data_IF_732943713327
#
_entry.id   IF_732943713327
#
_cell.length_a   1.000
_cell.length_b   1.000
_cell.length_c   1.000
_cell.angle_alpha   90.00
_cell.angle_beta   90.00
_cell.angle_gamma   90.00
#
_symmetry.space_group_name_H-M   'P 1'
#
loop_
_entity.id
_entity.type
_entity.pdbx_description
1 polymer ?
#
# COMPACT_ATOMS: atom_id res chain seq x y z
N UNK A 1 51.88 16.05 11.55
CA UNK A 1 51.40 15.28 11.41
C UNK A 1 52.63 14.72 9.96
N UNK A 2 53.21 13.43 9.96
CA UNK A 2 54.42 13.07 9.63
C UNK A 2 53.44 13.14 8.10
N UNK A 3 54.56 13.49 7.09
CA UNK A 3 54.03 13.61 5.41
C UNK A 3 53.55 11.93 4.99
N UNK A 4 53.69 11.17 5.43
CA UNK A 4 53.60 9.83 5.21
C UNK A 4 52.14 9.59 5.49
N UNK A 5 51.75 9.68 7.06
CA UNK A 5 50.34 9.85 7.31
C UNK A 5 49.57 10.26 6.75
N UNK A 6 49.74 12.14 6.18
CA UNK A 6 49.23 12.64 4.97
C UNK A 6 48.65 11.86 4.19
N UNK A 7 49.75 11.58 3.41
CA UNK A 7 49.31 10.70 1.93
C UNK A 7 49.02 9.43 2.34
N UNK A 8 48.49 8.47 3.51
CA UNK A 8 47.88 7.97 3.44
C UNK A 8 46.14 8.06 3.94
N UNK A 9 46.11 8.91 4.41
CA UNK A 9 44.47 9.59 4.77
C UNK A 9 44.55 9.81 3.63
N UNK A 10 45.08 10.81 2.86
CA UNK A 10 44.59 11.08 1.16
C UNK A 10 44.16 9.69 0.35
N UNK A 11 44.87 8.93 0.80
CA UNK A 11 44.66 7.44 -0.38
C UNK A 11 43.21 7.21 0.12
N UNK A 12 43.05 6.82 1.83
CA UNK A 12 42.30 6.04 2.31
C UNK A 12 40.89 7.21 2.06
N UNK A 13 40.11 8.05 2.22
CA UNK A 13 39.50 9.01 1.39
C UNK A 13 39.49 8.70 0.13
N UNK A 14 40.30 9.17 -0.72
CA UNK A 14 40.35 8.95 -2.21
C UNK A 14 39.72 7.45 -2.73
N UNK A 15 40.23 6.34 -1.49
CA UNK A 15 39.46 5.15 -2.12
C UNK A 15 37.80 5.04 -1.62
N UNK A 16 37.55 5.21 -0.46
CA UNK A 16 36.18 5.38 0.17
C UNK A 16 35.20 6.57 -1.27
N UNK A 17 35.56 7.80 -1.20
CA UNK A 17 35.05 8.64 -2.66
C UNK A 17 34.76 7.66 -3.91
N UNK A 18 35.69 7.35 -4.27
CA UNK A 18 35.85 6.34 -5.16
C UNK A 18 34.39 5.18 -5.37
N UNK A 19 34.60 4.53 -4.13
CA UNK A 19 33.66 3.41 -3.84
C UNK A 19 32.09 3.84 -3.99
N UNK A 20 32.01 4.96 -3.00
CA UNK A 20 30.83 5.39 -3.23
C UNK A 20 30.25 5.97 -4.71
N UNK A 21 31.37 6.44 -5.01
CA UNK A 21 30.71 6.94 -6.94
C UNK A 21 30.30 6.19 -7.68
N UNK A 22 31.06 4.79 -7.51
CA UNK A 22 30.82 3.20 -8.14
C UNK A 22 29.82 3.17 -7.70
N UNK A 23 29.33 2.78 -6.62
CA UNK A 23 28.18 2.36 -5.96
C UNK A 23 27.19 3.30 -6.44
N UNK A 24 27.23 4.76 -6.47
CA UNK A 24 26.44 5.44 -6.81
C UNK A 24 25.95 5.36 -8.47
N UNK A 25 26.78 4.81 -9.54
CA UNK A 25 27.19 4.88 -10.76
C UNK A 25 26.27 3.63 -11.36
N UNK A 26 26.62 2.76 -10.12
CA UNK A 26 26.21 1.10 -10.40
C UNK A 26 24.89 1.31 -10.14
N UNK A 27 23.70 1.67 -8.98
CA UNK A 27 22.46 1.88 -8.72
C UNK A 27 21.83 2.34 -9.68
N UNK A 28 22.38 3.70 -10.24
CA UNK A 28 21.88 4.33 -11.53
C UNK A 28 21.58 3.70 -12.51
N UNK A 29 22.63 2.90 -12.96
CA UNK A 29 22.78 1.64 -13.88
C UNK A 29 21.60 1.06 -13.92
N UNK A 30 21.51 0.00 -13.27
CA UNK A 30 20.33 -0.92 -12.45
C UNK A 30 18.89 0.27 -12.53
N UNK A 31 19.17 1.01 -12.19
CA UNK A 31 17.77 1.97 -12.00
C UNK A 31 17.33 2.62 -13.59
N UNK A 32 17.99 2.39 -14.38
CA UNK A 32 18.04 3.06 -15.74
C UNK A 32 17.69 1.85 -16.80
N UNK A 33 18.11 0.66 -16.52
CA UNK A 33 17.44 -0.80 -16.79
C UNK A 33 16.46 -1.07 -16.55
N UNK A 34 15.77 -0.96 -15.63
CA UNK A 34 14.53 -1.17 -14.82
C UNK A 34 13.37 0.11 -15.60
N UNK A 35 13.44 1.15 -15.61
CA UNK A 35 13.09 2.14 -16.46
C UNK A 35 12.69 1.86 -17.98
N UNK A 36 13.61 1.28 -18.61
CA UNK A 36 13.77 0.73 -19.71
C UNK A 36 12.72 -0.81 -20.48
N UNK A 37 12.63 -1.27 -18.77
CA UNK A 37 11.68 -2.67 -19.25
C UNK A 37 10.08 -1.98 -19.39
N UNK A 38 9.52 -2.45 -20.86
CA UNK A 38 8.47 -2.48 -20.91
C UNK A 38 7.72 -2.96 -19.96
N UNK A 39 6.83 -2.26 -18.87
CA UNK A 39 6.06 -3.34 -18.00
C UNK A 39 5.41 -4.43 -19.02
N UNK A 40 5.06 -5.55 -18.49
CA UNK A 40 4.09 -6.43 -18.69
C UNK A 40 3.33 -6.58 -17.73
N UNK A 41 2.59 -5.69 -17.01
CA UNK A 41 1.28 -5.70 -16.09
C UNK A 41 0.27 -5.93 -16.56
N UNK A 42 -0.48 -6.92 -16.43
CA UNK A 42 -2.34 -6.76 -16.51
C UNK A 42 -2.98 -5.41 -16.32
N UNK A 43 -3.67 -4.89 -16.60
CA UNK A 43 -4.25 -3.27 -16.42
C UNK A 43 -5.15 -3.75 -14.73
N UNK A 44 -5.48 -4.82 -14.60
CA UNK A 44 -6.94 -5.11 -13.64
C UNK A 44 -5.55 -6.08 -12.21
N UNK A 45 -4.16 -6.24 -12.20
CA UNK A 45 -3.35 -6.89 -11.97
C UNK A 45 -3.46 -6.61 -10.38
N UNK A 46 -4.19 -7.03 -9.17
CA UNK A 46 -4.10 -6.66 -7.69
C UNK A 46 -2.84 -6.53 -7.44
N UNK A 47 -1.88 -7.38 -7.33
CA UNK A 47 -0.87 -7.41 -6.58
C UNK A 47 0.00 -6.84 -6.63
N UNK A 48 0.17 -5.69 -5.92
CA UNK A 48 1.19 -4.91 -5.76
C UNK A 48 2.77 -5.48 -5.73
N UNK A 49 2.94 -6.63 -5.39
CA UNK A 49 4.32 -7.58 -5.94
C UNK A 49 4.54 -7.35 -7.41
N UNK A 50 3.51 -8.11 -8.49
CA UNK A 50 3.82 -8.00 -9.45
C UNK A 50 4.43 -6.54 -10.19
N UNK A 51 3.95 -5.38 -9.86
CA UNK A 51 3.98 -4.25 -10.25
C UNK A 51 5.68 -3.56 -9.46
N UNK A 52 5.99 -4.18 -8.32
CA UNK A 52 7.38 -4.16 -8.05
C UNK A 52 8.86 -4.75 -8.76
N UNK A 53 8.14 -5.98 -9.40
CA UNK A 53 9.42 -6.36 -10.35
C UNK A 53 9.17 -4.86 -11.38
N UNK A 54 8.48 -4.00 -12.15
CA UNK A 54 8.83 -3.41 -12.77
C UNK A 54 9.26 -2.19 -12.37
N UNK A 55 8.42 -1.79 -11.37
CA UNK A 55 8.71 -0.27 -10.56
C UNK A 55 8.89 -0.58 -8.54
N UNK A 56 10.20 -1.36 -8.66
CA UNK A 56 10.80 -1.18 -7.27
C UNK A 56 10.69 -0.39 -6.09
N UNK A 57 11.35 1.11 -6.74
CA UNK A 57 11.16 2.01 -5.50
C UNK A 57 9.56 2.19 -5.42
N UNK A 58 8.76 2.50 -6.21
CA UNK A 58 7.43 2.46 -5.27
C UNK A 58 6.74 1.62 -4.60
N UNK A 59 7.79 0.29 -5.43
CA UNK A 59 6.55 -0.86 -4.40
C UNK A 59 7.56 -0.85 -2.99
N UNK A 60 8.88 -0.23 -2.62
CA UNK A 60 9.52 -0.21 -1.76
C UNK A 60 9.00 0.90 -0.92
N UNK A 61 8.24 1.73 -1.32
CA UNK A 61 7.78 3.19 -0.74
C UNK A 61 6.13 2.71 -0.06
N UNK A 62 5.90 1.67 -0.69
CA UNK A 62 4.33 0.73 -0.42
C UNK A 62 4.84 0.47 0.48
N UNK A 63 5.58 -0.38 0.95
CA UNK A 63 5.90 -1.45 1.67
C UNK A 63 6.93 -0.83 2.95
N UNK A 64 7.41 0.00 2.60
CA UNK A 64 7.21 0.85 4.04
C UNK A 64 6.61 1.57 4.71
N UNK A 65 4.88 1.54 4.19
CA UNK A 65 3.66 2.00 5.43
C UNK A 65 3.36 0.36 6.04
N UNK A 66 4.21 -1.15 5.69
CA UNK A 66 4.61 -1.74 6.92
C UNK A 66 4.50 -1.56 8.27
N UNK A 67 6.03 -0.63 8.25
CA UNK A 67 6.49 -0.46 9.48
C UNK A 67 5.58 0.13 10.18
N UNK A 68 4.37 0.90 10.26
CA UNK A 68 3.42 1.11 10.66
C UNK A 68 2.31 0.74 11.51
N UNK A 69 2.73 -0.41 12.06
CA UNK A 69 1.79 -1.87 13.03
C UNK A 69 1.35 -1.71 14.06
N UNK A 70 1.46 -0.63 14.38
CA UNK A 70 0.94 -0.27 16.11
C UNK A 70 -0.33 0.32 15.69
N UNK A 71 -1.60 -0.24 16.48
CA UNK A 71 -3.28 -0.04 16.54
C UNK A 71 -3.14 1.19 17.42
N UNK A 72 -3.26 2.14 17.27
CA UNK A 72 -4.10 3.76 18.18
C UNK A 72 -5.22 3.42 18.18
N UNK A 73 -5.40 3.37 19.68
CA UNK A 73 -7.08 4.09 19.50
C UNK A 73 -6.79 5.03 19.57
N UNK A 74 -7.65 5.87 18.28
CA UNK A 74 -8.18 7.49 18.99
C UNK A 74 -9.06 7.70 20.10
N UNK A 75 -10.19 7.02 19.66
CA UNK A 75 -11.24 7.37 21.09
C UNK A 75 -10.24 7.14 22.88
N UNK A 76 -9.88 6.62 22.95
CA UNK A 76 -8.68 6.59 23.62
C UNK A 76 -7.82 7.75 24.04
N UNK A 77 -7.35 8.37 23.10
CA UNK A 77 -6.31 9.31 23.10
C UNK A 77 -7.17 10.57 23.16
N UNK A 78 -8.28 11.01 22.32
CA UNK A 78 -9.34 12.02 22.51
C UNK A 78 -10.97 11.33 22.65
N UNK A 79 -10.99 11.34 24.02
CA UNK A 79 -12.43 10.64 24.41
C UNK A 79 -13.37 11.55 23.84
N UNK A 80 -13.51 12.67 23.74
CA UNK A 80 -14.23 13.56 23.12
C UNK A 80 -14.88 13.58 21.80
N UNK A 81 -13.97 12.61 20.68
CA UNK A 81 -14.42 12.72 19.64
C UNK A 81 -15.69 11.68 19.16
N UNK A 82 -15.86 10.73 20.60
CA UNK A 82 -17.38 9.91 20.79
C UNK A 82 -18.51 10.93 20.56
N UNK A 83 -18.71 12.13 20.80
CA UNK A 83 -19.57 13.01 21.07
C UNK A 83 -19.83 13.82 19.22
N UNK A 84 -18.50 13.97 19.13
CA UNK A 84 -19.12 14.40 17.58
C UNK A 84 -19.17 13.56 16.51
N UNK A 85 -18.67 11.57 16.68
CA UNK A 85 -19.14 10.68 15.92
C UNK A 85 -20.56 9.86 16.62
N UNK A 86 -21.22 10.62 17.57
CA UNK A 86 -22.48 10.06 18.12
C UNK A 86 -23.76 9.59 16.97
N UNK A 87 -23.86 8.71 16.92
CA UNK A 87 -24.55 8.12 16.30
C UNK A 87 -24.32 7.16 14.70
N UNK A 88 -22.87 7.49 14.76
CA UNK A 88 -21.72 6.69 13.45
C UNK A 88 -21.38 5.77 14.54
N UNK A 89 -21.04 4.03 13.26
CA UNK A 89 -20.85 2.74 14.14
C UNK A 89 -19.32 3.58 14.54
N UNK A 90 -18.25 4.04 13.82
CA UNK A 90 -17.03 4.59 14.30
C UNK A 90 -16.93 5.44 15.30
N UNK A 91 -17.97 5.13 16.33
CA UNK A 91 -18.07 6.21 17.90
C UNK A 91 -17.70 5.33 18.29
N UNK A 92 -18.01 4.08 18.62
CA UNK A 92 -17.14 2.88 19.39
C UNK A 92 -16.27 2.36 19.62
N UNK A 93 -15.70 2.84 17.86
CA UNK A 93 -14.40 1.85 17.38
C UNK A 93 -13.51 2.99 16.64
N UNK A 94 -12.13 3.48 16.94
CA UNK A 94 -11.74 4.07 15.59
C UNK A 94 -10.08 3.91 16.34
N UNK A 95 -9.64 3.41 14.98
CA UNK A 95 -8.43 3.15 15.23
C UNK A 95 -7.80 4.49 14.19
N UNK A 96 -6.54 4.46 14.69
CA UNK A 96 -5.93 5.98 13.74
C UNK A 96 -5.43 4.88 12.24
N UNK A 97 -5.00 5.59 10.97
CA UNK A 97 -5.03 4.19 9.79
C UNK A 97 -3.20 4.18 9.60
N UNK A 98 -3.19 2.55 9.15
CA UNK A 98 -2.03 2.38 10.12
C UNK A 98 -1.04 2.93 8.03
N UNK A 99 -1.79 2.80 7.42
CA UNK A 99 -0.99 2.65 5.91
C UNK A 99 -2.07 1.86 5.04
N UNK A 100 -0.94 1.66 3.66
CA UNK A 100 -2.29 1.40 2.74
C UNK A 100 -1.46 -0.34 3.09
N UNK A 101 -0.83 -1.22 3.25
CA UNK A 101 -0.29 -2.27 3.37
C UNK A 101 -1.54 -3.11 4.65
N UNK A 102 -2.35 -2.11 5.75
CA UNK A 102 -3.08 -2.45 6.39
C UNK A 102 -4.58 -2.30 6.79
N UNK A 103 -4.82 -1.23 4.99
CA UNK A 103 -5.78 -1.14 5.02
C UNK A 103 -7.15 -1.76 4.45
N UNK A 104 -7.05 -3.24 4.30
CA UNK A 104 -8.30 -4.33 4.69
C UNK A 104 -8.08 -4.37 5.73
N UNK A 105 -7.40 -5.77 6.45
CA UNK A 105 -7.23 -6.00 7.54
C UNK A 105 -7.92 -4.78 8.71
N UNK A 106 -7.26 -3.32 8.71
CA UNK A 106 -7.78 -2.78 9.48
C UNK A 106 -9.15 -2.31 9.43
N UNK A 107 -9.99 -2.38 7.94
CA UNK A 107 -11.59 -2.31 7.75
C UNK A 107 -12.31 -3.84 7.72
N UNK A 108 -11.54 -4.73 8.41
CA UNK A 108 -12.21 -6.04 8.37
C UNK A 108 -12.44 -5.96 9.94
N UNK A 109 -11.60 -5.86 10.61
CA UNK A 109 -11.30 -5.63 11.92
C UNK A 109 -12.36 -4.29 12.95
N UNK A 110 -12.77 -3.15 11.76
CA UNK A 110 -13.92 -2.04 12.40
C UNK A 110 -15.49 -2.87 13.47
N UNK A 111 -15.85 -2.15 14.02
CA UNK A 111 -17.08 -2.90 14.80
C UNK A 111 -18.29 -2.00 13.12
N UNK A 112 -17.72 -1.01 12.12
CA UNK A 112 -18.75 -0.24 11.09
C UNK A 112 -19.02 -1.38 10.32
N UNK A 113 -17.95 -2.76 10.04
CA UNK A 113 -17.92 -3.59 9.05
C UNK A 113 -18.43 -4.98 9.78
N UNK A 114 -18.92 -4.58 11.22
CA UNK A 114 -19.44 -6.22 11.51
C UNK A 114 -18.03 -6.59 12.52
N UNK A 115 -17.21 -6.26 12.80
CA UNK A 115 -15.73 -6.74 13.44
C UNK A 115 -16.13 -5.97 15.09
N UNK A 116 -15.27 -7.00 15.66
CA UNK A 116 -14.11 -7.62 15.29
C UNK A 116 -14.61 -9.11 14.47
N UNK A 117 -15.42 -9.47 13.79
CA UNK A 117 -15.93 -10.63 13.34
C UNK A 117 -15.18 -11.20 12.62
N UNK A 118 -15.63 -11.10 11.18
CA UNK A 118 -15.06 -11.64 10.19
C UNK A 118 -15.53 -10.69 9.03
N UNK A 119 -15.10 -11.46 7.73
CA UNK A 119 -15.72 -10.49 6.22
C UNK A 119 -17.02 -10.81 5.95
N UNK A 120 -16.93 -12.21 6.60
CA UNK A 120 -18.40 -12.54 5.72
C UNK A 120 -20.02 -12.49 6.57
N UNK A 121 -19.70 -11.52 7.77
CA UNK A 121 -21.02 -10.76 8.54
C UNK A 121 -21.40 -9.48 8.43
N UNK A 122 -20.37 -8.92 8.09
CA UNK A 122 -20.51 -7.55 8.09
C UNK A 122 -21.32 -6.74 7.46
N UNK A 123 -22.21 -5.78 7.77
CA UNK A 123 -23.40 -5.05 7.37
C UNK A 123 -23.47 -4.16 6.72
N UNK A 124 -21.90 -3.83 6.46
CA UNK A 124 -21.81 -2.28 5.28
C UNK A 124 -22.39 -3.26 3.77
N UNK A 125 -22.65 -2.32 2.75
CA UNK A 125 -23.27 -2.50 1.65
C UNK A 125 -21.49 -3.06 1.05
N UNK A 126 -21.61 -3.80 -0.30
CA UNK A 126 -20.82 -4.24 -1.29
C UNK A 126 -19.79 -2.95 -1.88
N UNK A 127 -20.67 -1.53 -1.96
CA UNK A 127 -20.00 -0.68 -2.24
C UNK A 127 -18.60 0.12 -1.30
N UNK A 128 -18.58 -0.40 -0.30
CA UNK A 128 -17.88 -0.42 0.32
C UNK A 128 -16.32 -0.72 0.34
N UNK A 129 -16.45 -1.58 -0.40
CA UNK A 129 -14.96 -2.29 -0.93
C UNK A 129 -14.39 -1.52 -2.18
N UNK A 130 -15.05 -0.63 -3.18
CA UNK A 130 -14.36 0.13 -4.37
C UNK A 130 -13.15 0.89 -3.79
N UNK A 131 -12.79 1.20 -2.56
CA UNK A 131 -11.99 2.42 -1.79
C UNK A 131 -10.89 1.60 -0.70
N UNK A 132 -10.85 0.52 -0.85
CA UNK A 132 -10.40 -0.47 -0.07
C UNK A 132 -9.56 -1.89 -0.48
N UNK A 133 -9.55 -2.67 -1.98
CA UNK A 133 -9.06 -3.25 -2.19
C UNK A 133 -8.85 -3.10 -4.05
N UNK A 134 -7.49 -3.30 -4.68
CA UNK A 134 -7.55 -3.41 -6.01
C UNK A 134 -8.20 -4.76 -6.62
N UNK A 135 -8.70 -6.08 -5.77
CA UNK A 135 -9.61 -6.89 -6.51
C UNK A 135 -10.99 -6.27 -6.47
N UNK A 136 -11.49 -4.87 -6.84
CA UNK A 136 -12.77 -4.74 -6.95
C UNK A 136 -12.90 -4.68 -8.10
N UNK A 137 -12.07 -4.09 -9.53
CA UNK A 137 -12.24 -4.05 -10.89
C UNK A 137 -11.78 -5.22 -11.26
N UNK A 138 -11.19 -5.72 -10.73
CA UNK A 138 -11.68 -7.46 -11.27
C UNK A 138 -12.58 -8.20 -11.20
N UNK A 139 -13.27 -8.19 -9.88
CA UNK A 139 -14.06 -8.80 -9.57
C UNK A 139 -15.70 -8.14 -10.63
N UNK A 140 -15.34 -6.96 -10.44
CA UNK A 140 -16.41 -6.35 -11.63
C UNK A 140 -16.66 -6.70 -13.11
N UNK A 141 -15.13 -6.85 -13.69
CA UNK A 141 -14.95 -7.35 -15.11
C UNK A 141 -15.49 -8.92 -14.85
N UNK A 142 -14.92 -10.04 -13.77
CA UNK A 142 -15.38 -11.15 -13.74
C UNK A 142 -16.75 -11.66 -13.65
N UNK A 143 -17.67 -10.57 -12.90
CA UNK A 143 -19.22 -11.18 -12.23
C UNK A 143 -19.78 -10.52 -12.94
N UNK A 144 -19.44 -9.39 -13.27
CA UNK A 144 -20.24 -8.01 -13.88
C UNK A 144 -20.67 -7.14 -12.55
N UNK A 145 -20.40 -5.52 -13.05
CA UNK A 145 -20.67 -4.62 -12.23
C UNK A 145 -22.19 -4.73 -11.50
N UNK A 146 -23.56 -5.07 -11.85
CA UNK A 146 -24.76 -5.02 -11.19
C UNK A 146 -24.72 -6.16 -10.18
N UNK A 147 -24.10 -7.58 -10.74
CA UNK A 147 -23.95 -8.27 -9.44
C UNK A 147 -22.82 -8.00 -8.18
N UNK A 148 -22.22 -7.76 -8.48
CA UNK A 148 -20.72 -7.31 -7.58
C UNK A 148 -21.81 -6.40 -6.77
N UNK A 149 -22.30 -5.10 -7.07
CA UNK A 149 -22.62 -4.43 -6.05
C UNK A 149 -23.89 -4.82 -5.52
N UNK A 150 -24.47 -5.81 -6.12
CA UNK A 150 -25.92 -6.52 -5.19
C UNK A 150 -25.35 -6.85 -3.92
N UNK A 151 -26.16 -6.70 -2.23
CA UNK A 151 -25.88 -7.33 -1.43
C UNK A 151 -25.09 -6.97 -0.49
N UNK A 152 -24.64 -7.38 0.37
CA UNK A 152 -23.18 -7.11 1.50
C UNK A 152 -22.15 -7.24 1.00
N UNK A 153 -20.91 -6.61 1.88
CA UNK A 153 -19.72 -6.59 1.74
C UNK A 153 -19.32 -8.21 2.10
N UNK A 154 -19.85 -8.56 2.95
CA UNK A 154 -19.30 -9.76 3.34
C UNK A 154 -19.31 -11.03 2.21
N UNK A 155 -20.35 -10.37 1.48
CA UNK A 155 -20.60 -11.81 -0.12
C UNK A 155 -18.97 -12.05 -0.81
N UNK A 156 -18.61 -10.44 -0.96
CA UNK A 156 -17.10 -10.92 -1.57
C UNK A 156 -16.27 -10.82 -0.55
N UNK A 157 -15.58 -11.35 0.95
CA UNK A 157 -15.07 -11.17 1.87
C UNK A 157 -13.85 -12.25 1.55
N UNK A 158 -14.55 -13.48 0.60
CA UNK A 158 -12.85 -14.41 0.62
C UNK A 158 -12.41 -14.11 -0.96
N UNK A 159 -12.84 -13.27 -1.51
CA UNK A 159 -12.21 -13.32 -3.04
C UNK A 159 -11.13 -11.58 -3.27
N UNK A 160 -11.88 -11.02 -1.87
CA UNK A 160 -11.13 -9.52 -1.72
C UNK A 160 -9.98 -9.70 -0.39
N UNK A 161 -8.30 -10.54 -0.92
CA UNK A 161 -7.45 -10.17 -0.49
C UNK A 161 -6.55 -9.48 -0.83
N UNK A 162 -6.28 -8.47 -1.44
CA UNK A 162 -5.49 -7.75 -1.62
C UNK A 162 -5.73 -5.84 -0.77
N UNK A 163 -4.76 -5.39 -0.16
CA UNK A 163 -5.22 -4.35 0.34
C UNK A 163 -4.89 -3.00 -0.62
N UNK A 164 -4.96 -1.99 -0.26
CA UNK A 164 -4.87 -0.92 -1.11
C UNK A 164 -3.39 -1.09 -1.73
N UNK A 165 -3.12 -0.37 -3.23
CA UNK A 165 -1.78 -0.65 -4.24
C UNK A 165 -1.63 0.04 -4.97
N UNK A 166 -1.11 -0.34 -5.66
CA UNK A 166 -0.20 -0.06 -7.05
C UNK A 166 -1.34 0.40 -7.93
N UNK A 167 -2.10 -0.87 -8.26
CA UNK A 167 -3.33 -0.56 -9.58
C UNK A 167 -4.45 0.27 -8.97
N UNK A 168 -4.64 0.57 -7.58
CA UNK A 168 -5.55 1.35 -6.96
C UNK A 168 -5.66 2.91 -7.40
N UNK A 169 -4.45 3.32 -7.87
CA UNK A 169 -3.97 4.77 -8.21
C UNK A 169 -3.10 5.07 -9.83
N UNK A 170 -2.54 3.76 -10.27
CA UNK A 170 -1.36 4.22 -10.77
C UNK A 170 -1.88 2.92 -12.40
N UNK A 171 -1.51 3.93 -13.74
CA UNK A 171 -0.95 3.41 -14.70
C UNK A 171 -0.24 2.16 -14.43
N UNK A 172 -0.84 0.79 -15.61
CA UNK A 172 0.20 -0.23 -15.50
C UNK A 172 1.52 -0.41 -16.25
N UNK A 173 1.04 0.43 -17.44
CA UNK A 173 2.39 1.07 -18.18
C UNK A 173 3.51 2.07 -17.84
N UNK A 174 2.67 3.09 -17.27
CA UNK A 174 3.51 4.26 -17.05
C UNK A 174 3.79 4.34 -15.83
N UNK A 175 3.18 3.80 -14.43
CA UNK A 175 2.96 4.52 -12.90
C UNK A 175 2.31 5.52 -13.12
N UNK A 176 2.08 6.59 -14.31
CA UNK A 176 1.47 7.72 -13.69
C UNK A 176 0.38 7.76 -13.03
N UNK A 177 -0.47 8.67 -12.21
CA UNK A 177 -1.53 8.41 -11.59
C UNK A 177 -2.61 8.75 -12.58
N UNK A 178 -3.70 7.53 -12.17
CA UNK A 178 -4.58 7.21 -12.81
C UNK A 178 -5.53 6.79 -11.80
N UNK A 179 -6.46 7.24 -11.68
CA UNK A 179 -7.39 6.83 -10.62
C UNK A 179 -8.78 6.16 -11.68
N UNK A 180 -8.57 4.78 -11.46
CA UNK A 180 -9.74 3.94 -12.60
C UNK A 180 -11.09 3.66 -11.84
N UNK A 181 -10.99 4.57 -10.89
CA UNK A 181 -12.85 4.29 -9.68
C UNK A 181 -13.14 5.83 -9.81
#
# INVERSE_FOLDING_TARGET
MNKSMIVIVVSVVATVLMLLLLGSIMSNKADQEMINKVPDIKELEPRSSEWGKYFPRQYDSYMATKESDEIKDILKKDPNLVVLWAGYGFSKDYNEPRGHFYMLEDNINTLRTGAPVDKKTGPMPTACWTCKSPDVPRLMEEKGELDFFTGKWARWGDEIVNPVGCADCHDNETMELSVKR
#
